data_IF_284432020946
#
_entry.id   IF_284432020946
#
_cell.length_a   1.000
_cell.length_b   1.000
_cell.length_c   1.000
_cell.angle_alpha   90.00
_cell.angle_beta   90.00
_cell.angle_gamma   90.00
#
_symmetry.space_group_name_H-M   'P 1'
#
loop_
_entity.id
_entity.type
_entity.pdbx_description
1 polymer ?
#
# COMPACT_ATOMS: atom_id res chain seq x y z
N UNK A 1 3.31 -1.29 13.35
CA UNK A 1 3.44 -2.04 12.18
C UNK A 1 2.11 -2.97 12.12
N UNK A 2 1.38 -3.21 10.97
CA UNK A 2 0.08 -3.54 11.19
C UNK A 2 -0.21 -5.07 10.46
N UNK A 3 0.17 -6.09 11.75
CA UNK A 3 -0.12 -7.67 11.19
C UNK A 3 -0.40 -8.22 9.64
N UNK A 4 -1.67 -7.21 9.23
CA UNK A 4 -2.86 -7.52 8.05
C UNK A 4 -1.92 -7.09 6.91
N UNK A 5 -0.82 -5.67 7.20
CA UNK A 5 -0.30 -5.12 5.69
C UNK A 5 0.86 -5.99 5.51
N UNK A 6 1.90 -7.27 6.39
CA UNK A 6 2.43 -7.63 6.21
C UNK A 6 2.33 -9.02 5.76
N UNK A 7 1.23 -9.51 6.17
CA UNK A 7 0.90 -10.69 5.84
C UNK A 7 -0.16 -11.12 4.21
N UNK A 8 -0.80 -9.59 3.89
CA UNK A 8 -1.08 -9.03 2.69
C UNK A 8 0.12 -8.91 1.62
N UNK A 9 0.68 -8.25 2.36
CA UNK A 9 1.87 -8.01 1.26
C UNK A 9 2.74 -9.40 0.87
N UNK A 10 2.94 -10.58 1.90
CA UNK A 10 3.54 -11.78 2.01
C UNK A 10 2.25 -12.76 0.81
N UNK A 11 1.79 -12.93 1.51
CA UNK A 11 0.26 -13.68 0.09
C UNK A 11 0.62 -12.83 -1.10
N UNK A 12 0.62 -11.65 -1.43
CA UNK A 12 1.07 -11.05 -2.46
C UNK A 12 2.15 -11.28 -3.18
N UNK A 13 3.83 -11.11 -2.95
CA UNK A 13 4.49 -12.19 -2.90
C UNK A 13 4.61 -13.37 -3.64
N UNK A 14 3.86 -14.04 -2.41
CA UNK A 14 3.29 -15.44 -3.26
C UNK A 14 2.98 -15.79 -4.39
N UNK A 15 1.99 -15.11 -4.49
CA UNK A 15 0.80 -15.22 -5.79
C UNK A 15 1.70 -14.38 -6.87
N UNK A 16 2.05 -13.62 -6.74
CA UNK A 16 3.37 -13.14 -7.95
C UNK A 16 4.23 -14.06 -8.09
N UNK A 17 5.16 -14.59 -7.36
CA UNK A 17 6.30 -16.30 -7.99
C UNK A 17 5.08 -17.48 -8.35
N UNK A 18 3.83 -17.57 -7.95
CA UNK A 18 3.15 -18.53 -8.71
C UNK A 18 2.83 -18.30 -9.93
N UNK A 19 2.38 -17.16 -10.29
CA UNK A 19 1.40 -16.55 -11.33
C UNK A 19 2.52 -16.76 -12.29
N UNK A 20 3.90 -15.90 -11.93
CA UNK A 20 5.03 -16.34 -12.70
C UNK A 20 5.57 -17.85 -13.56
N UNK A 21 5.15 -19.17 -12.30
CA UNK A 21 5.49 -20.47 -12.80
C UNK A 21 3.89 -20.80 -13.49
N UNK A 22 3.34 -20.59 -13.53
CA UNK A 22 1.98 -20.80 -13.97
C UNK A 22 1.96 -20.29 -15.70
N UNK A 23 2.40 -19.25 -15.85
CA UNK A 23 2.38 -18.49 -17.41
C UNK A 23 3.70 -19.26 -17.80
N UNK A 24 4.64 -19.84 -17.32
CA UNK A 24 5.77 -20.23 -17.83
C UNK A 24 5.34 -21.72 -18.19
N UNK A 25 4.39 -22.23 -17.80
CA UNK A 25 4.22 -23.64 -17.35
C UNK A 25 4.79 -24.76 -17.23
N UNK A 26 5.41 -24.01 -16.09
CA UNK A 26 6.74 -25.02 -15.26
C UNK A 26 5.88 -25.31 -13.80
N UNK A 27 6.45 -26.24 -13.10
CA UNK A 27 5.93 -26.75 -12.01
C UNK A 27 5.92 -25.59 -10.74
N UNK A 28 4.85 -25.25 -10.44
CA UNK A 28 4.65 -24.32 -9.07
C UNK A 28 5.34 -23.85 -8.04
N UNK A 29 6.41 -25.03 -7.41
CA UNK A 29 7.38 -25.13 -6.69
C UNK A 29 8.69 -25.42 -7.51
N UNK A 30 9.17 -24.94 -8.44
CA UNK A 30 10.39 -25.36 -9.27
C UNK A 30 11.46 -24.51 -7.90
N UNK A 31 11.30 -23.38 -7.79
CA UNK A 31 12.07 -23.20 -6.91
C UNK A 31 12.08 -22.32 -5.47
N UNK A 32 12.03 -23.38 -4.78
CA UNK A 32 11.47 -22.79 -3.57
C UNK A 32 11.52 -21.56 -2.85
N UNK A 33 13.03 -21.42 -2.85
CA UNK A 33 13.84 -20.65 -2.57
C UNK A 33 13.26 -19.06 -2.64
N UNK A 34 12.46 -18.87 -4.47
CA UNK A 34 12.15 -17.97 -4.70
C UNK A 34 11.25 -17.11 -4.10
N UNK A 35 10.12 -18.29 -4.09
CA UNK A 35 8.74 -17.72 -3.14
C UNK A 35 8.97 -17.18 -2.04
N UNK A 36 9.75 -17.73 -1.32
CA UNK A 36 10.32 -17.09 0.13
C UNK A 36 11.07 -15.61 -0.06
N UNK A 37 11.53 -15.63 -0.95
CA UNK A 37 12.50 -14.28 -1.29
C UNK A 37 11.39 -13.27 -1.27
N UNK A 38 10.48 -13.43 -2.40
CA UNK A 38 9.19 -12.76 -2.83
C UNK A 38 8.16 -12.51 -1.63
N UNK A 39 7.91 -13.75 -0.67
CA UNK A 39 7.36 -13.22 0.49
C UNK A 39 7.57 -11.97 1.42
N UNK A 40 8.88 -12.27 1.78
CA UNK A 40 9.68 -11.87 2.46
C UNK A 40 9.70 -10.11 2.22
N UNK A 41 10.11 -9.96 0.61
CA UNK A 41 10.13 -8.61 -0.20
C UNK A 41 8.14 -7.79 -0.11
N UNK A 42 7.39 -8.77 -0.25
CA UNK A 42 6.44 -8.57 -0.52
C UNK A 42 5.82 -8.14 0.77
N UNK A 43 6.29 -9.14 2.07
CA UNK A 43 5.87 -8.58 3.40
C UNK A 43 6.12 -6.86 3.84
N UNK A 44 7.98 -6.41 3.71
CA UNK A 44 8.11 -5.67 4.01
C UNK A 44 7.81 -4.46 2.89
N UNK A 45 7.17 -4.68 1.99
CA UNK A 45 6.36 -3.39 0.97
C UNK A 45 4.87 -3.38 1.71
N UNK A 46 4.45 -4.40 2.34
CA UNK A 46 3.33 -4.26 2.44
C UNK A 46 3.06 -3.01 3.71
N UNK A 47 4.19 -3.56 4.52
CA UNK A 47 4.00 -2.95 5.79
C UNK A 47 4.64 -1.70 5.70
N UNK A 48 5.75 -0.81 4.49
CA UNK A 48 5.81 0.27 4.15
C UNK A 48 4.59 0.93 3.77
N UNK A 49 3.79 0.37 2.95
CA UNK A 49 2.69 1.42 2.12
C UNK A 49 1.57 1.24 3.53
N UNK A 50 1.17 0.16 4.52
CA UNK A 50 0.34 0.67 5.29
C UNK A 50 0.98 1.62 6.57
N UNK A 51 1.93 1.51 6.67
CA UNK A 51 2.58 3.28 7.42
C UNK A 51 2.24 4.19 6.78
N UNK A 52 2.38 4.36 5.33
CA UNK A 52 2.31 5.77 4.57
C UNK A 52 1.44 5.82 4.44
N UNK A 53 -0.11 5.17 4.01
CA UNK A 53 -1.59 5.02 3.98
C UNK A 53 -1.62 5.82 5.50
N UNK A 54 -1.23 5.58 6.60
CA UNK A 54 -1.43 6.03 8.18
C UNK A 54 -1.21 7.65 8.33
N UNK A 55 0.14 7.26 7.97
CA UNK A 55 0.79 8.92 7.67
C UNK A 55 0.23 9.96 6.90
N UNK A 56 -0.22 9.38 5.48
CA UNK A 56 -1.20 10.14 4.90
C UNK A 56 -2.31 11.13 5.21
N UNK A 57 -2.67 9.96 5.92
CA UNK A 57 -4.54 9.91 6.70
C UNK A 57 -4.09 11.06 7.80
N UNK A 58 -2.66 10.93 8.47
CA UNK A 58 -2.86 12.06 9.88
C UNK A 58 -2.50 13.37 8.94
N UNK A 59 -1.16 13.56 8.03
CA UNK A 59 -1.28 14.81 6.94
C UNK A 59 -2.44 15.04 6.81
N UNK A 60 -3.16 14.34 5.79
CA UNK A 60 -4.89 15.11 5.55
C UNK A 60 -5.57 15.57 6.16
N UNK A 61 -5.77 14.87 7.16
CA UNK A 61 -6.78 15.34 8.79
C UNK A 61 -5.95 16.61 9.69
N UNK A 62 -4.63 16.63 9.60
CA UNK A 62 -3.93 18.27 10.30
C UNK A 62 -4.42 19.06 9.20
N UNK A 63 -4.04 19.04 7.77
CA UNK A 63 -4.41 19.95 7.05
C UNK A 63 -6.19 19.85 6.49
N UNK A 64 -6.95 19.52 7.11
CA UNK A 64 -8.33 19.63 7.33
C UNK A 64 -8.17 20.69 8.51
N UNK A 65 -8.06 20.56 9.69
CA UNK A 65 -8.25 20.84 11.08
C UNK A 65 -7.33 22.47 10.91
N UNK A 66 -6.32 22.73 10.24
CA UNK A 66 -6.04 23.50 9.90
C UNK A 66 -6.88 24.44 9.08
N UNK A 67 -7.41 23.73 7.71
CA UNK A 67 -7.57 25.04 6.87
C UNK A 67 -9.51 25.18 7.16
N UNK A 68 -10.12 24.72 8.26
CA UNK A 68 -11.44 24.63 8.51
C UNK A 68 -12.39 23.80 7.10
N UNK A 69 -13.09 23.65 7.68
CA UNK A 69 -14.45 23.20 6.58
C UNK A 69 -14.46 23.91 5.15
N UNK A 70 -13.97 22.95 4.46
CA UNK A 70 -14.21 23.21 3.32
C UNK A 70 -15.56 24.51 2.44
N UNK A 71 -16.33 24.55 2.78
CA UNK A 71 -17.63 25.09 2.97
C UNK A 71 -17.25 26.52 3.21
N UNK A 72 -16.39 26.92 3.97
CA UNK A 72 -15.93 28.33 4.28
C UNK A 72 -15.08 28.84 3.02
N UNK A 73 -14.67 27.98 2.18
CA UNK A 73 -13.82 28.33 0.80
C UNK A 73 -14.69 28.28 0.00
N UNK A 74 -15.93 27.88 -0.42
CA UNK A 74 -17.13 28.15 -1.06
C UNK A 74 -17.71 29.38 -1.05
N UNK A 75 -17.84 30.26 0.55
CA UNK A 75 -18.28 31.19 0.79
C UNK A 75 -17.45 32.43 0.92
N UNK A 76 -16.20 32.37 0.63
CA UNK A 76 -15.19 33.51 -0.10
C UNK A 76 -14.98 33.38 -0.85
N UNK A 77 -15.31 34.83 -1.62
CA UNK A 77 -15.66 35.34 -3.14
C UNK A 77 -14.59 35.04 -3.52
N UNK A 78 -14.28 34.49 -4.66
CA UNK A 78 -13.23 33.96 -5.19
C UNK A 78 -12.18 35.70 -5.42
N UNK A 79 -11.53 36.54 -5.09
CA UNK A 79 -10.79 37.22 -4.80
C UNK A 79 -10.10 36.98 -6.15
N UNK A 80 -10.87 38.48 -6.85
CA UNK A 80 -10.74 39.07 -8.41
C UNK A 80 -9.27 38.91 -8.55
N UNK A 81 -8.96 38.48 -9.42
CA UNK A 81 -8.01 38.57 -10.43
C UNK A 81 -7.54 37.32 -11.21
#
# INVERSE_FOLDING_TARGET
>A
MTFVGTAVGAVLGLNTKLLVNTLQKVPLLRQPWEHLALIGLGAVVGNLATNNVENDKKEVEALRALLGNVEQRKAVPSAQD
#
